data_IF_673492407024
#
_entry.id   IF_673492407024
#
_cell.length_a   1.000
_cell.length_b   1.000
_cell.length_c   1.000
_cell.angle_alpha   90.00
_cell.angle_beta   90.00
_cell.angle_gamma   90.00
#
_symmetry.space_group_name_H-M   'P 1'
#
loop_
_entity.id
_entity.type
_entity.pdbx_description
1 polymer ?
#
# COMPACT_ATOMS: atom_id res chain seq x y z
N UNK A 1 -7.16 -18.20 0.29
CA UNK A 1 -6.15 -16.92 0.51
C UNK A 1 -6.14 -16.50 1.89
N UNK A 2 -5.43 -16.98 2.57
CA UNK A 2 -4.51 -16.36 4.26
C UNK A 2 -4.54 -15.21 4.08
N UNK A 3 -4.48 -14.45 5.49
CA UNK A 3 -4.46 -13.09 5.77
C UNK A 3 -2.51 -12.59 5.15
N UNK A 4 -2.03 -13.50 5.55
CA UNK A 4 -0.92 -13.30 5.05
C UNK A 4 -0.62 -12.69 3.68
N UNK A 5 -1.20 -13.61 2.67
CA UNK A 5 -1.20 -12.92 1.16
C UNK A 5 -1.55 -11.59 1.27
N UNK A 6 -3.03 -11.09 1.68
CA UNK A 6 -3.42 -9.80 1.48
C UNK A 6 -2.73 -8.77 2.28
N UNK A 7 -1.54 -9.25 3.50
CA UNK A 7 -1.00 -7.96 3.89
C UNK A 7 0.07 -7.89 2.95
N UNK A 8 0.99 -8.95 2.42
CA UNK A 8 1.71 -8.98 1.22
C UNK A 8 1.38 -7.75 0.03
N UNK A 9 0.28 -8.16 -0.07
CA UNK A 9 -0.14 -7.13 -1.31
C UNK A 9 -0.18 -5.82 -1.06
N UNK A 10 -0.70 -5.46 0.23
CA UNK A 10 -0.35 -4.23 0.80
C UNK A 10 0.86 -3.84 0.95
N UNK A 11 1.84 -4.33 1.71
CA UNK A 11 3.55 -3.81 1.74
C UNK A 11 3.74 -4.25 0.39
N UNK A 12 3.50 -4.84 -0.78
CA UNK A 12 4.29 -4.57 -2.10
C UNK A 12 3.66 -3.18 -2.82
N UNK A 13 2.41 -2.62 -1.92
CA UNK A 13 2.27 -1.12 -2.51
C UNK A 13 3.34 0.06 -1.62
N UNK A 14 4.31 -0.45 -0.83
CA UNK A 14 4.98 0.25 -0.06
C UNK A 14 6.34 0.21 -0.69
N UNK A 15 6.58 -1.36 -1.20
CA UNK A 15 7.99 -1.59 -2.19
C UNK A 15 8.20 -0.53 -3.30
N UNK A 16 6.64 -0.88 -3.86
CA UNK A 16 6.57 -0.63 -5.35
C UNK A 16 6.84 1.32 -4.80
N UNK A 17 6.13 1.75 -4.04
CA UNK A 17 5.92 3.45 -4.01
C UNK A 17 7.56 3.82 -3.53
N UNK A 18 8.63 3.24 -2.88
CA UNK A 18 10.05 3.34 -2.74
C UNK A 18 10.84 3.43 -3.89
N UNK A 19 10.51 2.18 -4.83
CA UNK A 19 11.28 2.23 -5.88
C UNK A 19 10.75 3.46 -6.78
N UNK A 20 9.41 3.65 -6.90
CA UNK A 20 9.08 5.23 -7.60
C UNK A 20 10.18 6.13 -7.07
N UNK A 21 10.33 6.49 -5.98
CA UNK A 21 10.52 7.51 -5.13
C UNK A 21 12.73 7.22 -5.16
N UNK A 22 13.31 5.97 -5.50
CA UNK A 22 14.02 5.93 -5.46
C UNK A 22 14.62 6.28 -7.23
N UNK A 23 13.96 5.93 -8.63
CA UNK A 23 13.97 6.73 -9.46
C UNK A 23 14.03 7.88 -9.64
N UNK A 24 13.20 8.75 -8.74
CA UNK A 24 12.62 10.43 -8.93
C UNK A 24 14.21 11.03 -8.41
N UNK A 25 15.29 10.30 -7.17
CA UNK A 25 16.19 10.76 -6.83
C UNK A 25 17.63 10.49 -8.04
N UNK A 26 17.06 9.10 -8.14
CA UNK A 26 18.59 8.84 -9.22
C UNK A 26 18.50 9.49 -10.93
N UNK A 27 17.83 9.45 -11.03
CA UNK A 27 17.60 9.69 -12.16
C UNK A 27 16.87 11.40 -13.15
N UNK A 28 17.69 11.95 -13.80
CA UNK A 28 17.40 13.29 -14.37
C UNK A 28 15.86 13.62 -14.84
N UNK A 29 15.26 13.68 -14.60
CA UNK A 29 13.95 13.86 -14.84
C UNK A 29 13.70 14.81 -15.48
N UNK A 30 12.95 15.34 -16.54
CA UNK A 30 12.22 16.43 -17.49
C UNK A 30 10.96 16.86 -16.32
N UNK A 31 10.76 17.70 -16.03
CA UNK A 31 9.64 18.32 -15.85
C UNK A 31 8.17 17.64 -15.52
N UNK A 32 7.92 16.65 -17.01
CA UNK A 32 6.93 16.33 -17.30
C UNK A 32 7.01 14.57 -16.92
N UNK A 33 8.37 14.06 -17.07
CA UNK A 33 8.39 13.24 -16.59
C UNK A 33 8.16 12.59 -15.08
N UNK A 34 8.76 13.44 -14.24
CA UNK A 34 8.72 14.11 -12.41
C UNK A 34 7.20 14.23 -12.79
N UNK A 35 6.52 14.49 -13.25
CA UNK A 35 5.02 15.02 -12.97
C UNK A 35 4.28 13.67 -13.00
N UNK A 36 4.74 12.59 -14.39
CA UNK A 36 4.96 11.45 -14.50
C UNK A 36 4.56 10.22 -13.52
N UNK A 37 5.61 10.39 -12.56
CA UNK A 37 6.09 9.49 -11.60
C UNK A 37 5.29 10.21 -10.26
N UNK A 38 5.12 11.38 -9.93
CA UNK A 38 4.69 11.95 -8.87
C UNK A 38 3.00 11.57 -8.87
N UNK A 39 2.48 11.62 -9.82
CA UNK A 39 0.76 10.43 -10.22
C UNK A 39 0.87 8.92 -9.87
N UNK A 40 2.11 8.38 -10.93
CA UNK A 40 2.33 7.11 -10.17
C UNK A 40 2.63 6.83 -9.16
N UNK A 41 2.98 7.59 -7.82
CA UNK A 41 3.35 7.22 -6.63
C UNK A 41 1.97 8.09 -5.94
N UNK A 42 0.99 8.72 -6.41
CA UNK A 42 -0.44 8.77 -5.90
C UNK A 42 -1.29 7.83 -6.12
N UNK A 43 -1.16 7.34 -6.70
CA UNK A 43 -1.50 6.42 -7.58
C UNK A 43 -1.77 4.81 -6.68
N UNK A 44 -0.40 4.68 -6.72
CA UNK A 44 0.35 3.48 -5.33
C UNK A 44 -0.38 3.69 -3.69
N UNK A 45 -0.41 5.21 -3.50
CA UNK A 45 -0.92 5.45 -1.77
C UNK A 45 -2.48 5.39 -2.28
N UNK A 46 -3.29 5.48 -3.02
CA UNK A 46 -4.40 5.78 -3.44
C UNK A 46 -5.17 3.58 -3.55
N UNK A 47 -4.23 3.39 -4.08
CA UNK A 47 -4.53 1.93 -4.36
C UNK A 47 -3.97 1.07 -2.77
N UNK A 48 -3.24 1.64 -2.42
CA UNK A 48 -2.76 0.93 -0.53
C UNK A 48 -4.14 1.29 0.24
N UNK A 49 -4.76 2.45 0.22
CA UNK A 49 -5.30 3.12 0.90
C UNK A 49 -6.51 2.38 0.72
N UNK A 50 -7.43 2.20 -0.18
CA UNK A 50 -8.90 1.17 -0.72
C UNK A 50 -8.54 -0.45 -0.31
N UNK A 51 -7.20 -0.79 -0.85
CA UNK A 51 -6.84 -2.18 0.09
C UNK A 51 -7.00 -2.25 1.53
N UNK A 52 -6.69 -1.71 2.06
CA UNK A 52 -6.45 -1.38 3.51
C UNK A 52 -7.83 -1.44 3.93
N UNK A 53 -8.96 -0.48 3.02
CA UNK A 53 -9.97 -0.60 4.04
C UNK A 53 -11.26 -1.76 3.05
N UNK A 54 -10.61 -2.25 1.68
CA UNK A 54 -11.95 -3.14 1.86
C UNK A 54 -11.31 -4.64 2.34
N UNK A 55 -10.38 -5.10 2.29
CA UNK A 55 -9.57 -6.69 2.71
C UNK A 55 -10.54 -7.18 3.75
N UNK A 56 -10.81 -6.20 5.09
CA UNK A 56 -11.19 -6.49 6.12
C UNK A 56 -12.18 -6.69 6.00
N UNK A 57 -13.04 -6.22 4.84
CA UNK A 57 -14.40 -6.34 4.62
C UNK A 57 -15.34 -7.03 3.90
N UNK A 58 -14.07 -8.03 3.26
CA UNK A 58 -14.50 -9.18 1.87
C UNK A 58 -16.22 -9.96 3.06
N UNK A 59 -16.59 -10.42 2.51
CA UNK A 59 -17.65 -10.63 2.73
C UNK A 59 -17.93 -12.47 2.82
N UNK A 60 -16.81 -12.54 1.71
CA UNK A 60 -16.55 -13.94 1.16
C UNK A 60 -15.57 -14.70 2.06
N UNK A 61 -14.90 -14.03 2.78
CA UNK A 61 -12.98 -14.23 3.47
C UNK A 61 -14.02 -14.99 5.02
N UNK A 62 -13.13 -15.94 5.41
CA UNK A 62 -13.62 -16.19 6.44
C UNK A 62 -13.82 -15.45 7.78
N UNK A 63 -14.58 -15.62 8.93
CA UNK A 63 -13.88 -14.49 10.25
C UNK A 63 -12.62 -14.60 10.52
N UNK A 64 -11.51 -15.55 10.82
CA UNK A 64 -10.50 -15.45 11.14
C UNK A 64 -9.85 -14.31 10.84
N UNK A 65 -9.34 -14.77 9.34
CA UNK A 65 -8.72 -14.17 8.17
C UNK A 65 -9.40 -12.55 8.24
N UNK A 66 -10.59 -12.34 8.69
CA UNK A 66 -11.16 -10.84 8.67
C UNK A 66 -10.60 -10.52 9.85
N UNK A 67 -10.65 -10.68 11.03
CA UNK A 67 -10.10 -10.80 12.13
C UNK A 67 -9.10 -10.64 12.28
N UNK A 68 -7.92 -11.46 12.02
CA UNK A 68 -6.30 -10.88 11.80
C UNK A 68 -6.10 -9.53 10.95
N UNK A 69 -6.78 -9.53 9.49
CA UNK A 69 -7.07 -8.10 8.82
C UNK A 69 -7.13 -7.03 9.53
N UNK A 70 -8.38 -6.84 10.38
CA UNK A 70 -8.53 -6.30 10.82
C UNK A 70 -7.41 -5.36 12.01
N UNK A 71 -7.08 -6.70 13.11
CA UNK A 71 -6.32 -5.99 13.89
C UNK A 71 -5.40 -5.49 13.03
N UNK A 72 -4.44 -6.32 12.26
CA UNK A 72 -3.17 -5.86 11.57
C UNK A 72 -3.02 -4.45 10.60
N UNK A 73 -4.30 -3.85 10.43
CA UNK A 73 -4.76 -2.79 9.75
C UNK A 73 -5.42 -1.74 10.33
N UNK A 74 -5.45 -1.87 11.40
CA UNK A 74 -6.40 -1.31 11.93
C UNK A 74 -5.42 -0.25 13.37
N UNK A 75 -4.62 -0.45 13.21
CA UNK A 75 -2.81 0.11 13.77
C UNK A 75 -2.77 1.51 12.87
N UNK A 76 -2.72 2.77 13.55
CA UNK A 76 -2.33 3.59 12.95
C UNK A 76 -0.78 3.79 13.48
N UNK A 77 0.26 3.22 12.34
CA UNK A 77 1.54 3.69 13.40
C UNK A 77 2.30 3.91 14.84
N UNK A 78 2.37 2.81 15.52
CA UNK A 78 2.80 3.03 16.33
C UNK A 78 4.78 3.45 16.06
N UNK A 79 4.93 4.33 15.73
CA UNK A 79 5.95 4.73 15.56
C UNK A 79 6.27 6.49 14.84
N UNK A 80 5.10 7.00 15.94
CA UNK A 80 5.73 8.15 16.54
C UNK A 80 6.50 8.62 17.64
N UNK A 81 7.36 8.06 18.12
CA UNK A 81 8.62 8.93 18.91
C UNK A 81 9.97 9.44 18.33
#
# INVERSE_FOLDING_TARGET
MDAEEFLNIISECDVLREDIDEVRERVSLTPSEGTKLAKASGHVDKAKSVLTDLFPTIRSLEEEVKETLSEELSEPDAFTD
#
